data_IF_037460954283
#
_entry.id   IF_037460954283
#
_cell.length_a   1.000
_cell.length_b   1.000
_cell.length_c   1.000
_cell.angle_alpha   90.00
_cell.angle_beta   90.00
_cell.angle_gamma   90.00
#
_symmetry.space_group_name_H-M   'P 1'
#
loop_
_entity.id
_entity.type
_entity.pdbx_description
1 polymer ?
#
# COMPACT_ATOMS: atom_id res chain seq x y z
N UNK A 1 -0.77 -8.52 0.77
CA UNK A 1 0.19 -9.98 1.54
C UNK A 1 -1.38 -10.49 0.76
N UNK A 2 -1.00 -11.89 0.36
CA UNK A 2 -2.04 -12.88 -0.44
C UNK A 2 -3.13 -13.41 0.83
N UNK A 3 -3.58 -14.20 0.44
CA UNK A 3 -4.77 -15.15 1.91
C UNK A 3 -3.84 -16.06 1.94
N UNK A 4 -2.53 -16.15 1.84
CA UNK A 4 -1.63 -17.66 2.58
C UNK A 4 -0.54 -16.92 3.48
N UNK A 5 -1.14 -15.47 3.37
CA UNK A 5 -0.12 -14.67 4.63
C UNK A 5 1.80 -14.27 4.51
N UNK A 6 1.56 -14.54 2.71
CA UNK A 6 2.80 -14.73 1.91
C UNK A 6 2.87 -13.16 1.70
N UNK A 7 4.05 -11.94 1.66
CA UNK A 7 4.59 -10.74 1.26
C UNK A 7 4.46 -10.92 -0.27
N UNK A 8 4.18 -10.19 -1.15
CA UNK A 8 3.54 -10.13 -2.41
C UNK A 8 4.38 -9.02 -3.58
N UNK A 9 4.59 -8.09 -2.53
CA UNK A 9 5.18 -7.00 -3.20
C UNK A 9 6.10 -6.57 -1.70
N UNK A 10 7.09 -5.59 -2.18
CA UNK A 10 7.74 -4.60 -1.78
C UNK A 10 7.51 -3.52 -1.97
N UNK A 11 8.19 -2.12 -1.62
CA UNK A 11 8.62 -1.05 -2.53
C UNK A 11 9.96 -1.02 -2.81
N UNK A 12 10.42 -0.31 -3.98
CA UNK A 12 11.84 -0.02 -3.66
C UNK A 12 12.10 1.67 -2.61
N UNK A 13 13.73 0.99 -2.50
CA UNK A 13 14.01 2.23 -1.50
C UNK A 13 14.06 3.89 -2.34
N UNK A 14 13.85 4.87 -1.50
CA UNK A 14 13.35 5.92 -2.03
C UNK A 14 14.59 6.97 -1.30
N UNK A 15 15.29 7.70 -2.37
CA UNK A 15 16.39 8.82 -1.71
C UNK A 15 15.80 9.95 -0.89
N UNK A 16 16.38 10.40 -0.01
CA UNK A 16 15.63 11.49 0.78
C UNK A 16 14.26 11.52 1.75
N UNK A 17 13.99 12.54 1.99
CA UNK A 17 12.71 12.60 2.62
C UNK A 17 11.06 12.71 1.88
N UNK A 18 10.89 11.87 1.58
CA UNK A 18 9.61 11.77 0.52
C UNK A 18 8.59 10.73 1.54
N UNK A 19 7.19 11.64 1.37
CA UNK A 19 6.38 11.11 2.00
C UNK A 19 5.60 9.67 1.17
N UNK A 20 5.68 8.89 1.88
CA UNK A 20 5.28 7.34 1.73
C UNK A 20 4.28 7.39 1.10
N UNK A 21 3.09 7.60 1.45
CA UNK A 21 1.90 8.04 0.08
C UNK A 21 2.09 8.39 -0.96
N UNK A 22 2.87 9.16 -1.17
CA UNK A 22 3.61 10.02 -2.36
C UNK A 22 4.07 8.39 -3.03
N UNK A 23 5.22 8.10 -2.58
CA UNK A 23 5.82 6.29 -2.81
C UNK A 23 4.92 5.66 -3.56
N UNK A 24 3.58 4.87 -2.89
CA UNK A 24 2.76 4.55 -2.97
C UNK A 24 2.04 4.73 -4.68
N UNK A 25 1.48 5.73 -4.77
CA UNK A 25 1.04 6.54 -5.98
C UNK A 25 1.91 6.36 -7.09
N UNK A 26 3.53 6.40 -6.71
CA UNK A 26 3.94 5.94 -8.26
C UNK A 26 4.88 4.78 -8.43
N UNK A 27 4.48 3.88 -7.65
CA UNK A 27 4.97 2.63 -7.81
C UNK A 27 3.41 1.75 -7.99
N UNK A 28 3.92 0.58 -8.86
CA UNK A 28 2.86 -0.53 -8.97
C UNK A 28 1.99 -0.79 -8.16
N UNK A 29 0.58 -1.01 -8.06
CA UNK A 29 -0.40 -1.22 -7.07
C UNK A 29 -0.24 -2.48 -6.92
N UNK A 30 0.09 -2.97 -5.15
CA UNK A 30 -0.30 -4.34 -4.88
C UNK A 30 -1.29 -4.76 -5.84
N UNK A 31 -1.50 -6.64 -6.05
CA UNK A 31 -2.62 -6.97 -6.81
C UNK A 31 -3.89 -7.24 -6.26
N UNK A 32 -4.80 -6.89 -7.05
CA UNK A 32 -6.16 -6.40 -6.49
C UNK A 32 -6.33 -7.35 -5.40
N UNK A 33 -6.69 -8.60 -6.15
CA UNK A 33 -6.84 -9.48 -4.94
C UNK A 33 -5.99 -9.79 -3.30
N UNK A 34 -5.19 -9.08 -2.90
CA UNK A 34 -4.01 -9.08 -2.12
C UNK A 34 -5.08 -7.79 -1.00
N UNK A 35 -4.85 -8.16 0.50
CA UNK A 35 -5.33 -7.40 0.98
C UNK A 35 -3.87 -6.40 1.73
N UNK A 36 -4.64 -4.99 1.62
CA UNK A 36 -3.22 -3.36 2.01
C UNK A 36 -4.06 -3.42 3.25
N UNK A 37 -2.58 -3.00 4.02
CA UNK A 37 -2.89 -3.27 5.52
C UNK A 37 -2.24 -1.38 5.47
N UNK A 38 -2.72 -0.04 5.98
CA UNK A 38 -2.34 0.80 5.97
C UNK A 38 -2.43 1.59 6.99
N UNK A 39 -1.63 2.50 7.77
CA UNK A 39 -2.12 3.72 8.93
C UNK A 39 -3.08 4.70 8.08
N UNK A 40 -3.53 5.67 9.16
CA UNK A 40 -4.44 6.34 9.15
C UNK A 40 -3.64 7.86 8.27
N UNK A 41 -2.60 7.56 7.69
CA UNK A 41 -1.96 8.62 6.90
C UNK A 41 -2.40 8.31 5.62
N UNK A 42 -2.73 7.38 5.02
CA UNK A 42 -3.17 6.89 4.08
C UNK A 42 -4.73 7.39 3.41
N UNK A 43 -4.98 8.04 4.45
CA UNK A 43 -6.79 8.56 3.55
C UNK A 43 -6.73 8.77 2.14
N UNK A 44 -7.99 7.94 1.44
CA UNK A 44 -7.72 8.09 0.11
C UNK A 44 -7.26 7.15 -0.43
N UNK A 45 -6.47 6.00 0.11
CA UNK A 45 -6.35 4.86 -0.82
C UNK A 45 -7.03 3.68 -1.50
N UNK A 46 -8.22 3.84 -0.69
CA UNK A 46 -9.79 3.76 -1.35
C UNK A 46 -9.71 3.82 -2.73
N UNK A 47 -8.73 4.68 -3.39
CA UNK A 47 -9.11 5.22 -4.81
C UNK A 47 -8.35 4.45 -5.74
N UNK A 48 -7.65 3.83 -4.83
CA UNK A 48 -6.47 3.07 -6.08
C UNK A 48 -6.85 1.43 -5.32
N UNK A 49 -6.95 1.30 -4.84
CA UNK A 49 -7.14 -0.31 -3.90
C UNK A 49 -8.10 -0.57 -3.03
N UNK A 50 -9.00 -1.48 -3.72
CA UNK A 50 -10.54 -1.80 -3.24
C UNK A 50 -10.60 -2.74 -1.93
N UNK A 51 -9.34 -3.15 -1.80
CA UNK A 51 -9.52 -4.40 -0.11
C UNK A 51 -8.09 -3.74 0.82
N UNK A 52 -8.97 -2.87 1.26
CA UNK A 52 -7.60 -1.50 2.38
C UNK A 52 -8.45 -2.00 3.70
N UNK A 53 -7.57 -2.34 4.82
CA UNK A 53 -7.70 -2.18 5.87
C UNK A 53 -6.80 -0.90 6.79
N UNK A 54 -7.87 0.33 7.26
CA UNK A 54 -7.02 1.30 8.20
C UNK A 54 -7.58 1.04 9.51
N UNK A 55 -6.23 0.52 10.65
CA UNK A 55 -6.36 0.49 11.96
C UNK A 55 -7.43 1.77 12.44
N UNK A 56 -8.75 1.87 13.42
CA UNK A 56 -9.53 2.58 14.16
C UNK A 56 -8.70 3.14 15.10
#
# INVERSE_FOLDING_TARGET
MNEKGRIVQISKSYPGSVHDFKIFKQQEFPPSESKVLVDSGYQGINKYHKKISIPS
#
